data_IF_467010746086
#
_entry.id   IF_467010746086
#
_cell.length_a   1.000
_cell.length_b   1.000
_cell.length_c   1.000
_cell.angle_alpha   90.00
_cell.angle_beta   90.00
_cell.angle_gamma   90.00
#
_symmetry.space_group_name_H-M   'P 1'
#
loop_
_entity.id
_entity.type
_entity.pdbx_description
1 polymer ?
#
# COMPACT_ATOMS: atom_id res chain seq x y z
N UNK A 1 -30.76 26.02 29.37
CA UNK A 1 -29.99 24.78 28.30
C UNK A 1 -28.99 23.84 28.98
N UNK A 2 -28.12 24.16 29.69
CA UNK A 2 -26.98 23.57 30.24
C UNK A 2 -27.51 23.17 31.35
N UNK A 3 -27.74 23.73 32.12
CA UNK A 3 -28.03 23.29 33.68
C UNK A 3 -29.29 22.31 33.31
N UNK A 4 -30.39 22.63 32.59
CA UNK A 4 -31.66 21.93 32.26
C UNK A 4 -31.32 20.41 31.90
N UNK A 5 -29.83 20.43 30.99
CA UNK A 5 -29.72 19.13 30.50
C UNK A 5 -29.15 18.85 31.55
N UNK A 6 -28.56 19.05 32.38
CA UNK A 6 -27.33 18.36 33.60
C UNK A 6 -28.71 17.93 34.51
N UNK A 7 -29.28 18.44 35.08
CA UNK A 7 -30.54 18.19 35.98
C UNK A 7 -31.37 17.05 34.96
N UNK A 8 -31.53 16.38 33.73
CA UNK A 8 -32.30 15.92 33.10
C UNK A 8 -31.58 14.52 32.52
N UNK A 9 -30.29 14.46 32.77
CA UNK A 9 -29.29 13.46 32.69
C UNK A 9 -29.69 12.95 33.88
N UNK A 10 -28.94 13.67 35.27
CA UNK A 10 -28.92 13.10 36.13
C UNK A 10 -30.24 12.53 36.86
N UNK A 11 -31.47 12.39 36.05
CA UNK A 11 -32.37 12.05 36.29
C UNK A 11 -32.69 10.91 35.90
N UNK A 12 -32.26 10.61 34.25
CA UNK A 12 -32.62 9.87 33.71
C UNK A 12 -31.36 8.37 33.28
N UNK A 13 -30.14 8.61 34.11
CA UNK A 13 -28.99 8.12 33.60
C UNK A 13 -28.16 8.17 34.75
N UNK A 14 -27.50 6.95 35.07
CA UNK A 14 -26.53 5.96 36.84
C UNK A 14 -25.07 6.14 36.11
N UNK A 15 -24.71 6.45 34.37
CA UNK A 15 -23.46 5.92 33.95
C UNK A 15 -22.50 7.68 34.74
N UNK A 16 -22.61 8.54 35.37
CA UNK A 16 -21.97 9.45 35.63
C UNK A 16 -22.72 10.68 36.60
N UNK A 17 -22.42 11.64 36.94
CA UNK A 17 -22.32 12.63 37.28
C UNK A 17 -22.43 14.01 36.32
N UNK A 18 -23.27 14.88 36.35
CA UNK A 18 -23.50 15.22 35.22
C UNK A 18 -23.35 17.48 36.02
N UNK A 19 -22.87 18.43 35.52
CA UNK A 19 -22.92 19.84 36.27
C UNK A 19 -22.56 20.14 35.17
N UNK A 20 -23.73 21.21 35.25
CA UNK A 20 -23.43 22.86 34.40
C UNK A 20 -22.11 23.44 35.02
N UNK A 21 -21.36 24.53 34.57
CA UNK A 21 -19.94 24.82 34.62
C UNK A 21 -20.52 26.23 33.61
N UNK A 22 -20.87 27.56 33.51
CA UNK A 22 -22.04 28.21 32.99
C UNK A 22 -21.98 28.00 31.64
N UNK A 23 -21.65 27.89 30.51
CA UNK A 23 -22.51 27.62 29.40
C UNK A 23 -22.21 25.83 29.00
N UNK A 24 -21.35 25.72 29.58
CA UNK A 24 -20.33 24.15 29.49
C UNK A 24 -21.14 22.75 30.05
N UNK A 25 -21.66 22.06 29.90
CA UNK A 25 -22.12 20.78 30.46
C UNK A 25 -20.86 19.37 30.81
N UNK A 26 -20.28 19.37 32.15
CA UNK A 26 -19.31 18.77 32.33
C UNK A 26 -19.73 17.35 33.04
N UNK A 27 -18.92 16.23 32.39
CA UNK A 27 -19.55 14.76 32.97
C UNK A 27 -18.36 14.13 33.33
N UNK A 28 -18.83 13.32 34.53
CA UNK A 28 -17.88 12.86 35.28
C UNK A 28 -18.44 11.37 35.49
N UNK A 29 -17.48 10.28 34.69
CA UNK A 29 -18.28 9.01 34.81
C UNK A 29 -17.83 8.22 36.35
N UNK A 30 -18.99 7.18 36.61
CA UNK A 30 -19.03 6.63 37.90
C UNK A 30 -17.76 5.28 37.54
N UNK A 31 -16.93 5.09 38.82
CA UNK A 31 -15.89 4.39 38.53
C UNK A 31 -16.47 2.50 37.90
N UNK A 32 -17.83 2.79 38.33
CA UNK A 32 -18.20 1.11 37.86
C UNK A 32 -18.95 1.06 36.36
N UNK A 33 -19.06 2.52 35.83
CA UNK A 33 -19.08 2.41 34.47
C UNK A 33 -17.85 2.21 33.72
N UNK A 34 -16.86 2.94 34.04
CA UNK A 34 -15.72 3.00 33.37
C UNK A 34 -14.89 1.89 33.70
N UNK A 35 -14.73 1.21 34.57
CA UNK A 35 -13.98 0.20 35.21
C UNK A 35 -14.98 -1.39 34.70
N UNK A 36 -16.25 -1.12 34.89
CA UNK A 36 -17.26 -2.56 35.34
C UNK A 36 -17.24 -3.60 33.48
N UNK A 37 -16.53 -2.70 32.76
CA UNK A 37 -16.20 -2.89 31.31
C UNK A 37 -14.66 -3.13 31.49
N UNK A 38 -13.87 -3.01 31.88
CA UNK A 38 -12.52 -2.73 31.49
C UNK A 38 -11.97 -4.29 31.66
N UNK A 39 -12.14 -5.49 32.73
CA UNK A 39 -11.81 -6.45 32.53
C UNK A 39 -12.62 -7.50 31.72
N UNK A 40 -13.38 -7.02 31.01
CA UNK A 40 -13.68 -7.96 29.60
C UNK A 40 -12.93 -8.03 28.13
N UNK A 41 -12.91 -8.99 27.63
CA UNK A 41 -12.22 -9.28 26.96
C UNK A 41 -12.49 -8.71 25.54
N UNK A 42 -11.62 -7.93 25.04
CA UNK A 42 -11.27 -6.76 24.03
C UNK A 42 -12.12 -7.69 22.79
N UNK A 43 -12.86 -7.51 22.21
CA UNK A 43 -13.39 -8.76 20.95
C UNK A 43 -13.73 -7.83 19.53
N UNK A 44 -13.14 -8.27 18.51
CA UNK A 44 -13.71 -7.97 17.27
C UNK A 44 -15.30 -7.65 17.49
N UNK A 45 -15.73 -6.54 16.77
CA UNK A 45 -16.95 -6.10 16.52
C UNK A 45 -17.43 -7.36 15.65
N UNK A 46 -19.27 -7.10 15.94
CA UNK A 46 -20.05 -8.26 14.54
C UNK A 46 -19.62 -7.48 13.39
N UNK A 47 -19.67 -8.75 12.82
CA UNK A 47 -19.71 -8.47 10.99
C UNK A 47 -20.91 -7.36 10.89
N UNK A 48 -20.46 -6.00 9.79
CA UNK A 48 -21.42 -5.27 9.45
C UNK A 48 -22.36 -5.35 8.20
N UNK A 49 -21.65 -6.54 7.42
CA UNK A 49 -21.77 -6.75 5.83
C UNK A 49 -22.08 -5.84 4.86
N UNK A 50 -20.21 -4.91 5.58
CA UNK A 50 -19.41 -3.94 4.68
C UNK A 50 -18.09 -4.40 4.63
N UNK A 51 -18.29 -4.33 3.44
CA UNK A 51 -16.26 -4.50 2.80
C UNK A 51 -15.97 -3.24 2.53
N UNK A 52 -14.64 -3.45 2.83
CA UNK A 52 -13.54 -1.62 2.82
C UNK A 52 -12.23 -2.37 1.92
N UNK A 53 -11.99 -1.62 1.10
CA UNK A 53 -10.91 -2.20 0.12
C UNK A 53 -9.98 -1.31 0.72
N UNK A 54 -8.64 -1.81 0.55
CA UNK A 54 -7.50 -1.08 0.91
C UNK A 54 -6.04 -1.46 0.24
N UNK A 55 -6.34 -0.37 -0.66
CA UNK A 55 -5.22 -0.40 -1.48
C UNK A 55 -3.60 -0.02 -0.74
N UNK A 56 -2.52 -0.40 -1.26
CA UNK A 56 -1.61 -0.16 -0.55
C UNK A 56 -0.13 -0.88 -1.14
N UNK A 57 1.16 -0.34 -0.43
CA UNK A 57 2.23 -0.60 -1.39
C UNK A 57 2.53 0.33 -2.79
N UNK A 58 1.78 -0.44 -3.46
CA UNK A 58 1.59 -0.07 -4.81
C UNK A 58 3.22 0.24 -6.04
N UNK A 59 3.34 -0.32 -5.87
CA UNK A 59 5.24 -0.71 -6.01
C UNK A 59 5.77 -0.61 -7.65
N UNK A 60 6.39 0.21 -8.14
CA UNK A 60 6.94 0.35 -9.28
C UNK A 60 7.72 -0.79 -9.77
N UNK A 61 7.44 -1.44 -11.16
CA UNK A 61 8.76 -2.46 -11.10
C UNK A 61 10.15 -2.51 -11.79
N UNK A 62 10.42 -0.96 -11.75
CA UNK A 62 11.58 -0.75 -11.95
C UNK A 62 12.40 -0.34 -11.04
N UNK A 63 11.88 -0.67 -9.91
CA UNK A 63 13.35 -0.63 -8.43
C UNK A 63 13.15 -1.36 -7.52
N UNK A 64 13.72 -1.62 -6.67
CA UNK A 64 13.63 -2.11 -5.22
C UNK A 64 12.69 -1.77 -4.31
N UNK A 65 12.13 -1.91 -3.49
CA UNK A 65 11.39 -1.84 -2.21
C UNK A 65 12.50 -1.03 -1.81
N UNK A 66 12.32 0.07 -0.57
CA UNK A 66 12.63 1.04 -0.09
C UNK A 66 11.70 1.36 1.31
N UNK A 67 12.33 2.25 2.46
CA UNK A 67 11.81 2.46 3.45
C UNK A 67 10.12 3.46 3.49
N UNK A 68 10.52 3.80 2.35
CA UNK A 68 8.91 4.63 2.21
C UNK A 68 7.81 3.64 1.99
N UNK A 69 7.83 2.12 1.39
CA UNK A 69 7.38 1.28 0.96
C UNK A 69 6.98 0.84 2.63
N UNK A 70 7.76 0.22 2.81
CA UNK A 70 7.49 -0.06 4.49
C UNK A 70 6.71 0.88 5.02
N UNK A 71 6.97 2.18 5.24
CA UNK A 71 5.75 3.11 6.11
C UNK A 71 4.36 2.91 5.44
N UNK A 72 4.22 2.97 4.13
CA UNK A 72 2.77 2.46 3.79
C UNK A 72 2.47 1.53 3.94
N UNK A 73 2.99 -0.19 4.03
CA UNK A 73 2.79 -1.39 4.32
C UNK A 73 2.51 -1.34 5.50
N UNK A 74 3.18 -1.01 6.11
CA UNK A 74 2.69 -0.92 8.12
C UNK A 74 1.46 -0.20 8.78
N UNK A 75 1.06 1.26 7.81
CA UNK A 75 0.23 2.12 7.99
C UNK A 75 -1.45 0.91 7.48
N UNK A 76 -1.06 0.82 6.57
CA UNK A 76 -2.05 -0.56 5.83
C UNK A 76 -2.47 -1.42 6.50
N UNK A 77 -1.74 -2.17 6.69
CA UNK A 77 -1.64 -3.51 7.88
C UNK A 77 -2.30 -2.73 9.04
N UNK A 78 -1.98 -1.99 9.57
CA UNK A 78 -2.45 -0.88 11.39
C UNK A 78 -4.09 -0.88 10.60
N UNK A 79 -4.28 -0.14 10.01
CA UNK A 79 -5.48 0.51 9.70
C UNK A 79 -6.80 -0.56 9.23
N UNK A 80 -6.17 -2.31 7.97
CA UNK A 80 -7.03 -3.06 7.65
C UNK A 80 -7.61 -3.76 9.12
N UNK A 81 -6.17 -3.97 9.94
CA UNK A 81 -6.81 -5.05 11.19
C UNK A 81 -7.47 -4.22 11.98
N UNK A 82 -7.22 -3.14 12.32
CA UNK A 82 -8.47 -1.75 13.02
C UNK A 82 -9.85 -1.87 12.38
N UNK A 83 -10.33 -1.70 10.73
CA UNK A 83 -10.89 -1.75 10.02
C UNK A 83 -11.67 -3.72 10.69
N UNK A 84 -11.08 -4.80 10.17
CA UNK A 84 -11.17 -5.97 10.71
C UNK A 84 -12.10 -6.36 12.18
N UNK A 85 -10.98 -5.66 12.89
CA UNK A 85 -11.92 -5.45 14.17
C UNK A 85 -12.78 -4.60 14.74
N UNK A 86 -13.20 -3.64 13.34
CA UNK A 86 -14.36 -3.26 13.34
C UNK A 86 -15.77 -3.63 12.91
N UNK A 87 -15.37 -4.51 12.06
CA UNK A 87 -16.57 -5.65 11.92
C UNK A 87 -16.59 -5.74 10.47
N UNK A 88 -15.47 -5.01 9.22
CA UNK A 88 -15.56 -4.79 8.46
C UNK A 88 -14.59 -6.12 7.52
N UNK A 89 -15.84 -6.59 6.36
CA UNK A 89 -14.48 -7.50 5.50
C UNK A 89 -13.43 -6.51 4.97
N UNK A 90 -12.68 -6.76 5.34
CA UNK A 90 -11.54 -6.09 4.57
C UNK A 90 -10.33 -7.00 3.58
N UNK A 91 -11.03 -6.12 1.68
CA UNK A 91 -10.18 -6.85 1.19
C UNK A 91 -8.95 -5.98 0.68
N UNK A 92 -7.51 -6.26 0.77
CA UNK A 92 -6.18 -5.63 0.97
C UNK A 92 -5.32 -6.18 -0.61
N UNK A 93 -5.54 -4.99 -1.21
CA UNK A 93 -5.26 -5.08 -2.81
C UNK A 93 -3.79 -4.64 -2.90
N UNK A 94 -2.66 -4.94 -3.49
CA UNK A 94 -1.82 -4.19 -3.56
C UNK A 94 -1.71 -3.72 -5.43
N UNK A 95 -1.72 -3.10 -6.17
CA UNK A 95 -1.95 -2.57 -7.36
C UNK A 95 -0.24 -2.33 -7.68
N UNK A 96 0.61 -3.57 -7.88
CA UNK A 96 1.36 -3.34 -8.80
C UNK A 96 1.87 -2.02 -10.11
N UNK A 97 2.47 -1.25 -9.81
CA UNK A 97 2.62 -0.35 -11.17
C UNK A 97 3.67 -0.96 -12.22
N UNK A 98 3.28 -2.01 -12.69
CA UNK A 98 3.83 -2.92 -13.76
C UNK A 98 3.89 -2.90 -15.51
N UNK A 99 3.22 -1.32 -15.45
CA UNK A 99 2.91 -0.97 -16.91
C UNK A 99 3.32 0.37 -17.08
N UNK A 100 3.89 0.58 -17.71
CA UNK A 100 3.91 1.93 -18.74
C UNK A 100 5.76 2.22 -18.88
N UNK A 101 5.90 3.69 -19.32
CA UNK A 101 7.05 3.72 -19.61
C UNK A 101 8.29 3.15 -19.04
N UNK A 102 8.46 3.33 -17.69
CA UNK A 102 9.67 3.06 -16.55
C UNK A 102 9.73 1.96 -16.45
N UNK A 103 9.17 1.04 -17.12
CA UNK A 103 9.69 -0.79 -17.17
C UNK A 103 10.14 -1.06 -18.41
N UNK A 104 9.63 -0.21 -19.86
CA UNK A 104 9.95 -0.05 -21.03
C UNK A 104 11.45 0.01 -20.82
N UNK A 105 11.75 1.30 -20.14
CA UNK A 105 13.10 2.01 -20.76
C UNK A 105 14.24 0.39 -19.79
N UNK A 106 13.57 -0.21 -18.43
CA UNK A 106 14.54 -1.43 -17.95
C UNK A 106 14.29 -2.13 -19.51
N UNK A 107 13.57 -2.93 -20.25
CA UNK A 107 13.49 -3.65 -21.11
C UNK A 107 14.32 -3.26 -22.26
N UNK A 108 14.17 -1.87 -22.30
CA UNK A 108 14.85 -1.34 -23.43
C UNK A 108 16.74 -1.57 -23.35
N UNK A 109 17.34 -1.34 -21.77
CA UNK A 109 18.51 -1.38 -22.04
C UNK A 109 18.85 -3.09 -21.94
N UNK A 110 18.24 -3.89 -20.98
CA UNK A 110 18.21 -5.37 -21.30
C UNK A 110 18.44 -5.88 -22.43
N UNK A 111 17.55 -5.65 -23.71
CA UNK A 111 17.08 -6.19 -24.96
C UNK A 111 18.77 -5.54 -25.61
N UNK A 112 19.00 -4.18 -25.64
CA UNK A 112 20.68 -3.88 -25.88
C UNK A 112 21.25 -4.17 -25.35
N UNK A 113 21.65 -4.66 -24.07
CA UNK A 113 22.72 -4.04 -23.43
C UNK A 113 22.99 -5.20 -22.56
N UNK A 114 21.83 -6.43 -22.49
CA UNK A 114 21.75 -7.12 -21.32
C UNK A 114 22.31 -8.41 -21.63
N UNK A 115 22.48 -8.98 -22.85
CA UNK A 115 23.27 -10.02 -23.60
C UNK A 115 22.41 -11.19 -23.18
N UNK A 116 21.54 -11.13 -22.37
CA UNK A 116 20.29 -12.70 -22.12
C UNK A 116 20.77 -12.76 -20.86
N UNK A 117 21.89 -11.85 -20.11
CA UNK A 117 21.66 -12.07 -18.35
C UNK A 117 20.60 -12.16 -17.91
N UNK A 118 20.55 -12.77 -17.07
CA UNK A 118 19.56 -13.00 -15.52
C UNK A 118 19.42 -13.00 -14.33
N UNK A 119 18.72 -12.73 -13.43
CA UNK A 119 19.50 -12.48 -12.06
C UNK A 119 19.78 -13.89 -11.35
N UNK A 120 19.64 -14.80 -12.32
CA UNK A 120 20.32 -16.17 -11.19
C UNK A 120 22.01 -16.05 -11.95
N UNK A 121 22.07 -15.82 -13.29
CA UNK A 121 23.20 -15.79 -13.83
C UNK A 121 23.97 -14.98 -13.05
N UNK A 122 23.58 -13.99 -12.84
CA UNK A 122 24.43 -12.43 -12.07
C UNK A 122 24.14 -12.53 -10.27
N UNK A 123 23.54 -13.87 -10.01
CA UNK A 123 23.57 -14.11 -8.21
C UNK A 123 23.08 -12.65 -7.80
N UNK A 124 22.03 -12.06 -8.31
CA UNK A 124 21.51 -10.72 -7.48
C UNK A 124 20.03 -11.08 -7.83
N UNK A 125 19.31 -10.41 -6.76
CA UNK A 125 18.03 -10.53 -6.54
C UNK A 125 17.35 -9.61 -7.60
N UNK A 126 16.02 -10.00 -8.13
CA UNK A 126 15.11 -9.86 -9.58
C UNK A 126 15.16 -8.32 -9.72
N UNK A 127 14.64 -7.66 -8.55
CA UNK A 127 13.59 -6.62 -8.31
C UNK A 127 15.41 -5.21 -8.73
N UNK A 128 16.45 -5.87 -7.84
CA UNK A 128 17.84 -5.27 -8.02
C UNK A 128 18.21 -5.36 -9.55
N UNK A 129 17.96 -6.67 -10.28
CA UNK A 129 18.66 -6.68 -11.35
C UNK A 129 17.73 -5.90 -12.49
N UNK A 130 16.78 -5.80 -12.15
CA UNK A 130 15.87 -5.16 -13.28
C UNK A 130 15.94 -3.63 -12.83
N UNK A 131 16.04 -2.92 -11.63
CA UNK A 131 16.36 -1.88 -11.59
C UNK A 131 17.68 -1.12 -11.70
N UNK A 132 19.07 -2.06 -12.10
CA UNK A 132 20.40 -1.39 -12.28
C UNK A 132 20.52 -1.08 -13.88
N UNK A 133 19.48 -2.31 -14.80
CA UNK A 133 18.94 -2.23 -16.08
C UNK A 133 17.82 -0.16 -16.26
N UNK A 134 17.13 -0.08 -15.53
CA UNK A 134 16.81 1.28 -15.17
C UNK A 134 17.43 2.52 -15.07
N UNK A 135 18.94 2.28 -14.16
CA UNK A 135 19.87 3.46 -14.14
C UNK A 135 20.72 3.02 -15.11
N UNK A 136 21.19 1.83 -16.08
CA UNK A 136 21.87 2.05 -17.26
C UNK A 136 21.20 2.73 -18.48
N UNK A 137 20.11 2.68 -18.59
CA UNK A 137 18.98 3.59 -19.52
C UNK A 137 19.19 4.81 -19.27
N UNK A 138 18.88 4.74 -18.01
CA UNK A 138 19.28 6.65 -17.67
C UNK A 138 20.30 7.08 -18.30
N UNK A 139 21.50 6.55 -17.81
CA UNK A 139 22.86 6.54 -18.35
C UNK A 139 23.66 6.73 -20.01
N UNK A 140 22.78 6.01 -20.18
CA UNK A 140 22.76 5.54 -22.04
C UNK A 140 21.93 6.82 -22.42
N UNK A 141 20.18 6.77 -22.13
CA UNK A 141 19.66 8.17 -22.82
C UNK A 141 20.78 9.17 -23.26
N UNK A 142 21.43 9.14 -22.12
CA UNK A 142 21.95 10.85 -21.93
C UNK A 142 23.37 11.09 -23.09
N UNK A 143 23.44 9.84 -22.85
CA UNK A 143 24.95 9.58 -24.69
C UNK A 143 23.98 9.33 -25.76
N UNK A 144 22.80 8.96 -25.54
CA UNK A 144 22.28 8.87 -27.17
C UNK A 144 20.60 8.76 -26.87
N UNK A 145 19.94 9.72 -27.26
CA UNK A 145 19.01 10.41 -26.53
C UNK A 145 18.02 9.71 -27.89
N UNK A 146 18.33 8.60 -28.59
CA UNK A 146 17.62 8.17 -29.77
C UNK A 146 16.88 7.00 -28.71
N UNK A 147 17.37 6.37 -27.71
CA UNK A 147 17.09 5.05 -26.66
C UNK A 147 15.54 5.59 -26.18
N UNK A 148 15.41 6.54 -26.23
CA UNK A 148 13.79 7.37 -25.64
C UNK A 148 12.92 6.88 -26.66
N UNK A 149 13.32 7.14 -27.86
CA UNK A 149 12.55 6.68 -28.91
C UNK A 149 12.08 5.24 -29.13
N UNK A 150 13.09 4.57 -28.73
CA UNK A 150 13.16 3.35 -28.44
C UNK A 150 12.19 2.62 -27.48
N UNK A 151 12.55 3.23 -26.27
CA UNK A 151 11.30 2.54 -25.10
C UNK A 151 9.32 3.02 -25.21
N UNK A 152 10.09 3.90 -26.08
CA UNK A 152 8.58 4.53 -26.41
C UNK A 152 7.76 3.63 -27.54
N UNK A 153 8.36 2.97 -28.46
CA UNK A 153 8.26 1.68 -29.27
C UNK A 153 8.13 0.66 -28.75
N UNK A 154 8.79 0.51 -27.88
CA UNK A 154 8.46 -1.30 -26.75
C UNK A 154 7.11 -1.12 -25.90
N UNK A 155 7.10 0.43 -25.31
CA UNK A 155 5.76 0.52 -25.04
C UNK A 155 4.30 0.72 -25.95
N UNK A 156 4.65 1.25 -27.04
CA UNK A 156 3.58 1.40 -28.16
C UNK A 156 3.43 -0.37 -28.64
N UNK A 157 4.47 -1.10 -28.62
CA UNK A 157 4.16 -2.77 -28.76
C UNK A 157 3.61 -3.63 -27.67
N UNK A 158 3.75 -3.10 -26.72
CA UNK A 158 3.23 -3.85 -25.63
C UNK A 158 1.45 -3.33 -25.29
N UNK A 159 1.27 -1.86 -25.48
CA UNK A 159 0.10 -1.43 -25.86
C UNK A 159 -1.04 -2.28 -26.78
N UNK A 160 -0.31 -2.49 -27.70
CA UNK A 160 -0.26 -3.04 -28.87
C UNK A 160 -0.93 -4.93 -28.82
N UNK A 161 -0.44 -5.25 -27.72
CA UNK A 161 -0.57 -6.77 -27.53
C UNK A 161 0.49 -7.16 -28.63
N UNK A 162 1.45 -6.90 -28.53
CA UNK A 162 2.56 -7.68 -29.25
C UNK A 162 3.44 -8.43 -27.87
N UNK A 163 3.44 -9.99 -28.79
CA UNK A 163 3.62 -11.03 -28.17
C UNK A 163 5.40 -11.72 -27.31
N UNK A 164 6.42 -10.78 -28.51
CA UNK A 164 7.71 -10.59 -28.03
C UNK A 164 7.54 -10.29 -26.63
N UNK A 165 6.85 -8.69 -26.95
CA UNK A 165 7.32 -7.67 -26.06
C UNK A 165 6.68 -8.04 -25.15
N UNK A 166 5.44 -8.42 -25.10
CA UNK A 166 4.81 -9.15 -23.99
C UNK A 166 5.75 -10.19 -22.99
N UNK A 167 6.25 -11.35 -23.73
CA UNK A 167 6.49 -12.21 -23.18
C UNK A 167 7.96 -11.93 -22.39
N UNK A 168 8.62 -10.85 -22.88
CA UNK A 168 10.32 -10.01 -22.50
C UNK A 168 9.04 -9.15 -21.20
N UNK A 169 8.46 -8.67 -21.33
CA UNK A 169 7.44 -7.94 -19.99
C UNK A 169 7.46 -8.80 -18.52
N UNK A 170 6.43 -9.73 -19.17
CA UNK A 170 6.49 -10.93 -18.41
C UNK A 170 7.68 -11.72 -17.53
N UNK A 171 8.59 -11.97 -18.39
CA UNK A 171 9.67 -12.24 -17.44
C UNK A 171 10.67 -11.59 -16.40
N UNK A 172 10.78 -9.61 -16.80
CA UNK A 172 11.08 -9.16 -16.51
C UNK A 172 10.26 -8.56 -14.91
N UNK A 173 8.78 -8.59 -15.07
CA UNK A 173 7.91 -8.17 -14.28
C UNK A 173 8.01 -9.76 -12.98
N UNK A 174 8.20 -10.80 -13.51
CA UNK A 174 8.55 -12.06 -12.68
C UNK A 174 9.51 -11.82 -11.74
N UNK A 175 10.50 -11.22 -12.34
CA UNK A 175 12.66 -11.59 -11.64
C UNK A 175 11.47 -10.77 -10.32
N UNK A 176 11.17 -9.27 -10.79
CA UNK A 176 10.51 -8.31 -9.99
C UNK A 176 9.69 -7.99 -8.87
N UNK A 177 8.75 -9.29 -8.70
CA UNK A 177 7.53 -9.74 -7.90
C UNK A 177 8.45 -10.89 -7.01
N UNK A 178 8.99 -11.90 -8.29
CA UNK A 178 10.19 -12.73 -6.72
C UNK A 178 10.97 -12.06 -5.84
N UNK A 179 11.68 -11.10 -6.54
CA UNK A 179 12.15 -10.22 -5.41
C UNK A 179 11.75 -9.36 -4.86
N UNK A 180 10.42 -8.75 -4.98
CA UNK A 180 9.37 -8.46 -3.73
C UNK A 180 9.13 -9.53 -2.76
N UNK A 181 9.09 -10.16 -3.33
CA UNK A 181 8.27 -11.52 -1.93
C UNK A 181 9.30 -11.91 -1.24
N UNK A 182 10.75 -11.70 -0.97
CA UNK A 182 11.98 -11.94 -0.57
C UNK A 182 12.64 -10.79 0.62
N UNK A 183 11.55 -9.67 0.60
CA UNK A 183 11.75 -8.03 1.64
C UNK A 183 10.62 -8.16 2.55
#
# INVERSE_FOLDING_TARGET
>A
MAADLAVELSRAENWGRFRAVGPYLNVRLASQTLFGGACRPIRPRPARGEKLLIEYLSPNTNKPLHLGHLRNGLLASAVANLAEFAGFEVIRVNLLNDRGIHICRSMAAWLKFGSGKTPETEKKKGDHFVGDYYVLFARKAAEDPSLEEYAREILRKWEAGDEEIREVWRKMDTWVTEGFAQT
#
